data_IF_146272199392
#
_entry.id   IF_146272199392
#
_cell.length_a   1.000
_cell.length_b   1.000
_cell.length_c   1.000
_cell.angle_alpha   90.00
_cell.angle_beta   90.00
_cell.angle_gamma   90.00
#
_symmetry.space_group_name_H-M   'P 1'
#
loop_
_entity.id
_entity.type
_entity.pdbx_description
1 polymer ?
#
# COMPACT_ATOMS: atom_id res chain seq x y z
N UNK A 1 -8.71 4.47 27.22
CA UNK A 1 -9.32 5.03 26.02
C UNK A 1 -8.12 4.47 25.36
N UNK A 2 -8.24 3.03 24.70
CA UNK A 2 -6.92 2.38 24.30
C UNK A 2 -5.81 3.35 23.36
N UNK A 3 -4.69 3.27 23.74
CA UNK A 3 -3.31 3.51 22.57
C UNK A 3 -3.60 3.23 20.97
N UNK A 4 -3.59 1.94 21.51
CA UNK A 4 -3.97 1.03 19.76
C UNK A 4 -5.00 1.78 19.07
N UNK A 5 -6.15 2.17 19.37
CA UNK A 5 -7.35 2.76 18.91
C UNK A 5 -7.09 4.25 18.16
N UNK A 6 -6.23 5.25 18.94
CA UNK A 6 -5.84 6.02 18.84
C UNK A 6 -5.13 6.62 17.67
N UNK A 7 -4.23 5.37 17.37
CA UNK A 7 -3.45 4.86 16.64
C UNK A 7 -3.69 4.62 15.56
N UNK A 8 -4.53 3.82 15.65
CA UNK A 8 -5.34 3.57 14.24
C UNK A 8 -6.04 4.47 13.50
N UNK A 9 -6.87 5.55 14.74
CA UNK A 9 -7.62 6.98 13.73
C UNK A 9 -6.39 7.59 13.07
N UNK A 10 -5.43 7.50 13.97
CA UNK A 10 -4.38 8.43 12.90
C UNK A 10 -3.70 7.91 11.42
N UNK A 11 -3.55 6.26 11.81
CA UNK A 11 -3.35 5.83 10.46
C UNK A 11 -4.07 6.38 9.56
N UNK A 12 -5.57 6.30 9.32
CA UNK A 12 -6.80 6.61 8.62
C UNK A 12 -6.63 7.69 8.18
N UNK A 13 -6.24 9.04 8.91
CA UNK A 13 -6.65 10.00 8.59
C UNK A 13 -5.33 10.77 7.78
N UNK A 14 -4.37 9.74 8.10
CA UNK A 14 -3.28 9.66 6.93
C UNK A 14 -3.31 9.04 5.72
N UNK A 15 -4.07 8.29 5.71
CA UNK A 15 -4.70 7.76 4.44
C UNK A 15 -5.64 8.41 3.55
N UNK A 16 -6.74 9.27 4.36
CA UNK A 16 -7.72 9.63 4.01
C UNK A 16 -6.66 11.45 3.40
N UNK A 17 -5.85 12.04 4.37
CA UNK A 17 -5.21 12.84 3.31
C UNK A 17 -4.00 12.63 2.26
N UNK A 18 -3.31 11.64 2.10
CA UNK A 18 -3.12 10.80 1.18
C UNK A 18 -4.24 10.65 -0.18
N UNK A 19 -5.07 10.52 0.19
CA UNK A 19 -6.04 9.87 -1.08
C UNK A 19 -6.79 11.34 -1.61
N UNK A 20 -6.98 12.34 -0.94
CA UNK A 20 -7.12 13.48 -1.21
C UNK A 20 -6.23 14.26 -2.21
N UNK A 21 -5.38 13.98 -1.61
CA UNK A 21 -3.92 14.87 -2.67
C UNK A 21 -3.65 14.10 -3.85
N UNK A 22 -4.00 12.93 -3.64
CA UNK A 22 -3.84 12.22 -4.82
C UNK A 22 -4.90 12.65 -6.00
N UNK A 23 -6.54 12.34 -5.14
CA UNK A 23 -7.60 12.86 -6.13
C UNK A 23 -7.24 14.52 -6.79
N UNK A 24 -6.94 15.49 -5.88
CA UNK A 24 -6.50 17.07 -6.17
C UNK A 24 -5.21 16.62 -7.25
N UNK A 25 -4.54 15.99 -7.31
CA UNK A 25 -3.46 16.07 -8.07
C UNK A 25 -4.05 15.46 -9.36
N UNK A 26 -4.63 14.48 -9.67
CA UNK A 26 -5.16 13.73 -10.47
C UNK A 26 -5.96 14.58 -11.58
N UNK A 27 -7.17 14.95 -10.89
CA UNK A 27 -8.76 15.33 -10.84
C UNK A 27 -8.77 17.01 -10.84
N UNK A 28 -7.89 17.71 -9.88
CA UNK A 28 -7.86 18.92 -9.34
C UNK A 28 -9.28 19.02 -8.54
N UNK A 29 -9.83 18.00 -7.53
CA UNK A 29 -10.68 17.89 -6.76
C UNK A 29 -10.48 17.63 -5.50
N UNK A 30 -10.59 18.79 -4.57
CA UNK A 30 -10.06 18.64 -2.61
C UNK A 30 -11.22 18.40 -2.20
N UNK A 31 -11.72 17.08 -2.23
CA UNK A 31 -12.90 16.45 -1.28
C UNK A 31 -12.31 15.61 -0.14
N UNK A 32 -12.20 15.32 1.01
CA UNK A 32 -12.45 14.62 1.98
C UNK A 32 -13.54 13.39 2.05
N UNK A 33 -14.66 14.01 1.52
CA UNK A 33 -15.68 12.82 1.50
C UNK A 33 -15.39 12.18 0.36
N UNK A 34 -15.33 13.14 -0.76
CA UNK A 34 -14.99 11.92 -2.04
C UNK A 34 -13.77 10.67 -1.34
N UNK A 35 -12.93 11.49 -0.66
CA UNK A 35 -11.75 10.27 -0.45
C UNK A 35 -12.09 9.36 0.70
N UNK A 36 -12.59 9.66 1.71
CA UNK A 36 -13.53 8.72 2.43
C UNK A 36 -14.31 7.43 1.45
N UNK A 37 -14.85 8.18 0.77
CA UNK A 37 -16.32 6.77 0.15
C UNK A 37 -15.12 6.02 -0.67
N UNK A 38 -14.30 6.84 -1.61
CA UNK A 38 -13.36 5.92 -2.11
C UNK A 38 -12.22 4.77 -1.40
N UNK A 39 -12.10 5.10 0.02
CA UNK A 39 -11.70 3.78 0.81
C UNK A 39 -13.28 3.28 0.95
N UNK A 40 -13.70 3.39 1.31
CA UNK A 40 -14.64 2.74 2.10
C UNK A 40 -15.45 1.50 0.62
N UNK A 41 -15.69 1.84 -1.01
CA UNK A 41 -15.46 1.33 -2.23
C UNK A 41 -14.27 0.48 -2.17
N UNK A 42 -13.41 0.67 -1.86
CA UNK A 42 -12.26 -0.15 -1.98
C UNK A 42 -12.41 -1.42 -0.77
N UNK A 43 -12.48 -0.75 0.59
CA UNK A 43 -13.11 -1.83 1.77
C UNK A 43 -14.35 -3.08 1.10
N UNK A 44 -15.27 -2.59 0.28
CA UNK A 44 -16.25 -3.38 -0.02
C UNK A 44 -15.58 -4.32 -1.47
N UNK A 45 -14.51 -4.11 -2.03
CA UNK A 45 -13.95 -4.10 -3.38
C UNK A 45 -12.15 -4.75 -3.52
N UNK A 46 -12.16 -5.64 -2.34
CA UNK A 46 -10.77 -5.56 -2.22
C UNK A 46 -9.96 -5.98 -3.27
N UNK A 47 -10.04 -6.70 -4.86
CA UNK A 47 -9.61 -6.44 -5.45
C UNK A 47 -8.96 -5.70 -7.06
N UNK A 48 -8.30 -5.44 -7.22
CA UNK A 48 -8.25 -4.20 -8.33
C UNK A 48 -9.36 -4.20 -9.39
N UNK A 49 -10.08 -5.60 -9.73
CA UNK A 49 -10.93 -5.48 -10.90
C UNK A 49 -12.55 -5.23 -10.30
N UNK A 50 -12.71 -5.73 -9.08
CA UNK A 50 -13.71 -5.51 -8.23
C UNK A 50 -13.73 -3.61 -8.16
N UNK A 51 -12.65 -3.33 -7.49
CA UNK A 51 -12.47 -1.97 -7.37
C UNK A 51 -12.63 -0.97 -8.22
N UNK A 52 -12.06 -1.22 -9.64
CA UNK A 52 -12.21 -0.55 -10.48
C UNK A 52 -13.58 -0.23 -11.19
N UNK A 53 -13.92 -1.69 -11.39
CA UNK A 53 -16.03 -1.85 -11.48
C UNK A 53 -16.53 -0.75 -10.66
N UNK A 54 -16.52 -0.59 -9.33
CA UNK A 54 -17.01 -0.27 -8.25
C UNK A 54 -17.03 1.28 -8.16
N UNK A 55 -15.79 1.82 -9.08
CA UNK A 55 -15.22 3.06 -9.40
C UNK A 55 -16.15 3.76 -10.47
N UNK A 56 -16.39 2.60 -11.88
CA UNK A 56 -17.13 3.07 -12.99
C UNK A 56 -18.45 2.95 -12.50
N UNK A 57 -18.92 2.00 -11.60
CA UNK A 57 -20.33 1.99 -11.38
C UNK A 57 -20.89 3.50 -11.07
N UNK A 58 -19.74 3.86 -10.21
CA UNK A 58 -20.17 4.87 -9.13
C UNK A 58 -19.87 6.16 -9.83
N UNK A 59 -19.58 6.10 -11.59
CA UNK A 59 -19.19 7.59 -12.50
C UNK A 59 -18.03 7.58 -12.63
N UNK A 60 -17.34 7.35 -11.94
CA UNK A 60 -15.93 7.96 -12.20
C UNK A 60 -14.91 6.88 -12.91
N UNK A 61 -14.51 7.34 -14.13
CA UNK A 61 -14.32 6.89 -15.05
C UNK A 61 -12.53 7.75 -15.30
N UNK A 62 -11.73 7.12 -14.40
CA UNK A 62 -10.50 7.26 -13.87
C UNK A 62 -9.49 6.46 -14.68
N UNK A 63 -7.92 6.99 -14.52
CA UNK A 63 -7.12 6.17 -15.58
C UNK A 63 -6.67 5.31 -14.93
N UNK A 64 -6.98 3.84 -15.31
CA UNK A 64 -6.48 3.01 -15.35
C UNK A 64 -4.95 2.55 -14.16
N UNK A 65 -4.30 3.57 -14.46
CA UNK A 65 -2.82 3.60 -13.56
C UNK A 65 -2.88 4.34 -12.35
N UNK A 66 -4.04 5.24 -12.39
CA UNK A 66 -4.11 6.27 -11.31
C UNK A 66 -5.41 5.54 -10.48
N UNK A 67 -6.23 4.49 -11.15
CA UNK A 67 -6.65 3.53 -10.06
C UNK A 67 -6.22 2.43 -9.48
N UNK A 68 -5.18 1.79 -10.27
CA UNK A 68 -3.92 0.93 -9.51
C UNK A 68 -2.92 1.76 -8.64
N UNK A 69 -2.89 3.17 -8.47
CA UNK A 69 -2.49 3.91 -7.55
C UNK A 69 -3.43 3.67 -6.44
N UNK A 70 -4.35 4.20 -6.54
CA UNK A 70 -4.95 4.16 -5.38
C UNK A 70 -5.24 3.00 -4.54
N UNK A 71 -5.63 1.89 -5.49
CA UNK A 71 -5.78 0.71 -4.48
C UNK A 71 -4.07 0.25 -3.95
N UNK A 72 -3.05 0.51 -4.39
CA UNK A 72 -2.03 -0.10 -3.61
C UNK A 72 -2.14 1.04 -2.55
N UNK A 73 -2.00 2.49 -2.72
CA UNK A 73 -2.19 2.96 -1.43
C UNK A 73 -3.31 2.55 -0.17
N UNK A 74 -4.41 2.64 -0.95
CA UNK A 74 -5.23 1.89 0.39
C UNK A 74 -4.95 0.39 0.93
N UNK A 75 -4.32 -0.11 -0.17
CA UNK A 75 -3.79 -1.84 0.61
C UNK A 75 -3.05 -1.67 1.74
N UNK A 76 -1.48 -0.68 1.26
CA UNK A 76 -0.74 -0.76 2.10
C UNK A 76 -0.72 0.47 3.10
N UNK A 77 -1.69 1.52 3.27
CA UNK A 77 -1.80 2.03 4.85
C UNK A 77 -3.06 2.00 5.08
N UNK A 78 -4.52 1.35 4.80
CA UNK A 78 -5.65 1.35 5.56
C UNK A 78 -5.07 0.25 6.81
N UNK A 79 -5.52 0.65 7.99
CA UNK A 79 -4.82 -0.28 9.22
C UNK A 79 -5.93 -1.82 9.29
N UNK A 80 -7.29 -1.44 8.43
CA UNK A 80 -8.09 -2.75 8.74
C UNK A 80 -6.91 -3.98 7.65
N UNK A 81 -6.06 -3.09 6.80
CA UNK A 81 -5.24 -4.22 6.04
C UNK A 81 -4.02 -4.96 6.71
N UNK A 82 -3.71 -4.29 7.84
CA UNK A 82 -2.21 -4.81 8.69
C UNK A 82 -2.52 -5.52 9.28
N UNK A 83 -4.12 -5.94 9.91
CA UNK A 83 -4.40 -7.13 11.06
C UNK A 83 -4.64 -8.31 10.30
N UNK A 84 -4.45 -8.71 9.05
CA UNK A 84 -4.63 -10.06 8.35
C UNK A 84 -3.35 -10.62 8.18
N UNK A 85 -2.29 -10.41 8.17
CA UNK A 85 -1.25 -10.69 8.25
C UNK A 85 0.45 -10.80 8.57
N UNK A 86 0.05 -11.14 9.78
CA UNK A 86 1.99 -11.53 10.33
C UNK A 86 2.31 -12.29 9.34
N UNK A 87 1.86 -12.45 8.22
CA UNK A 87 3.30 -13.41 7.41
C UNK A 87 4.36 -11.91 7.29
N UNK A 88 5.62 -12.13 7.37
CA UNK A 88 6.75 -10.83 7.70
C UNK A 88 6.83 -10.84 5.68
N UNK A 89 6.57 -9.92 5.54
CA UNK A 89 6.74 -9.72 3.75
C UNK A 89 8.31 -8.36 4.18
N UNK A 90 9.23 -9.30 3.26
CA UNK A 90 10.50 -8.72 3.57
C UNK A 90 10.56 -7.84 2.64
N UNK A 91 10.19 -6.48 2.77
CA UNK A 91 10.47 -5.28 2.04
C UNK A 91 11.49 -4.69 3.22
N UNK A 92 12.84 -4.67 2.44
CA UNK A 92 13.63 -4.21 2.53
C UNK A 92 13.59 -3.40 3.55
N UNK A 93 14.25 -2.70 4.96
CA UNK A 93 15.05 -1.89 5.41
C UNK A 93 15.75 -2.36 6.07
N UNK A 94 17.09 -2.15 6.39
CA UNK A 94 18.14 -2.96 6.97
C UNK A 94 17.76 -2.72 8.52
N UNK A 95 17.71 -3.65 9.84
CA UNK A 95 19.11 -3.51 10.54
C UNK A 95 18.60 -5.18 11.37
N UNK A 96 19.90 -5.84 11.40
CA UNK A 96 19.90 -6.93 12.22
C UNK A 96 19.12 -7.84 13.31
N UNK A 97 18.57 -8.94 13.21
CA UNK A 97 18.59 -9.95 13.94
C UNK A 97 18.01 -11.00 13.39
N UNK A 98 17.81 -11.84 12.28
CA UNK A 98 17.53 -13.26 12.69
C UNK A 98 17.88 -14.43 11.62
N UNK A 99 18.10 -15.12 12.21
CA UNK A 99 19.04 -16.35 11.60
C UNK A 99 18.46 -16.81 10.25
N UNK A 100 18.95 -15.86 8.90
CA UNK A 100 18.79 -16.61 8.04
C UNK A 100 20.42 -17.29 7.45
N UNK A 101 19.89 -18.57 6.86
CA UNK A 101 21.25 -18.96 6.15
C UNK A 101 21.80 -18.33 4.98
N UNK A 102 22.60 -17.66 5.07
CA UNK A 102 22.99 -16.80 3.84
C UNK A 102 23.61 -17.94 2.79
N UNK A 103 24.47 -19.16 3.05
CA UNK A 103 25.06 -19.64 2.32
C UNK A 103 23.29 -20.26 1.06
N UNK A 104 22.39 -20.63 2.15
CA UNK A 104 21.54 -21.00 0.98
C UNK A 104 20.82 -20.40 -0.56
N UNK A 105 21.05 -19.16 0.14
CA UNK A 105 20.58 -17.40 -0.42
C UNK A 105 21.22 -17.76 -1.67
N UNK A 106 22.49 -17.79 -1.26
CA UNK A 106 23.91 -17.74 -2.01
C UNK A 106 23.70 -18.54 -3.12
N UNK A 107 23.02 -20.00 -2.76
CA UNK A 107 22.73 -20.89 -3.52
C UNK A 107 21.83 -20.45 -4.67
N UNK A 108 21.02 -20.39 -4.29
CA UNK A 108 19.54 -19.63 -4.77
C UNK A 108 19.21 -18.68 -5.68
N UNK A 109 19.81 -17.79 -5.56
CA UNK A 109 20.36 -16.56 -6.01
C UNK A 109 21.91 -16.05 -6.54
N UNK A 110 22.43 -16.49 -6.98
CA UNK A 110 24.12 -16.68 -7.12
C UNK A 110 24.31 -15.00 -8.02
N UNK A 111 23.54 -14.61 -8.62
CA UNK A 111 23.82 -12.98 -9.34
C UNK A 111 23.47 -11.79 -8.07
N UNK A 112 23.07 -12.27 -7.13
CA UNK A 112 23.18 -11.38 -5.77
C UNK A 112 23.86 -11.60 -4.96
N UNK A 113 24.65 -12.67 -4.89
CA UNK A 113 25.69 -12.99 -4.19
C UNK A 113 27.04 -12.58 -4.19
N UNK A 114 27.11 -11.86 -5.40
CA UNK A 114 28.13 -11.07 -6.05
C UNK A 114 28.76 -10.05 -5.61
N UNK A 115 30.18 -9.97 -4.96
CA UNK A 115 30.64 -8.85 -4.61
C UNK A 115 30.35 -7.87 -5.69
N UNK A 116 30.31 -6.82 -5.00
CA UNK A 116 30.84 -5.61 -5.99
C UNK A 116 32.31 -5.43 -6.73
N UNK A 117 32.55 -5.47 -7.65
CA UNK A 117 33.73 -5.20 -8.27
C UNK A 117 34.15 -3.55 -8.16
N UNK A 118 35.43 -4.28 -7.77
CA UNK A 118 35.92 -2.24 -7.10
C UNK A 118 36.40 -1.47 -8.34
N UNK A 119 36.76 -2.94 -9.73
CA UNK A 119 37.09 -2.03 -10.70
C UNK A 119 36.64 -2.22 -11.87
N UNK A 120 34.86 -1.93 -11.88
CA UNK A 120 34.40 -1.91 -12.76
C UNK A 120 33.81 -0.47 -13.52
#
# INVERSE_FOLDING_TARGET
MDNLDEISKLEYLSLVSKITSELLNHTGINDKTLAEFVIHLHEQNRSLSAFKKALTDAGADFPESFVANLDRLIQKMNPKYKNKGKEPDSSVNGDTTNNYNLDEKARLFPGLALPDDPEA
#
